data_IF_560504687517
#
_entry.id   IF_560504687517
#
_cell.length_a   1.000
_cell.length_b   1.000
_cell.length_c   1.000
_cell.angle_alpha   90.00
_cell.angle_beta   90.00
_cell.angle_gamma   90.00
#
_symmetry.space_group_name_H-M   'P 1'
#
loop_
_entity.id
_entity.type
_entity.pdbx_description
1 polymer ?
#
# COMPACT_ATOMS: atom_id res chain seq x y z
N UNK A 1 5.00 -24.87 11.75
CA UNK A 1 5.07 -24.25 10.70
C UNK A 1 3.85 -24.20 9.92
N UNK A 2 3.08 -23.42 10.05
CA UNK A 2 1.45 -22.95 9.58
C UNK A 2 1.71 -22.70 7.72
N UNK A 3 1.33 -23.62 7.22
CA UNK A 3 1.42 -23.84 5.40
C UNK A 3 -0.05 -22.88 5.06
N UNK A 4 -0.06 -22.57 4.17
CA UNK A 4 -1.12 -22.27 3.31
C UNK A 4 -1.07 -22.94 1.89
N UNK A 5 -2.41 -23.93 1.92
CA UNK A 5 -2.25 -24.92 0.79
C UNK A 5 -3.96 -24.90 0.35
N UNK A 6 -3.81 -25.30 -1.16
CA UNK A 6 -5.17 -25.17 -2.04
C UNK A 6 -4.91 -26.28 -2.85
N UNK A 7 -5.72 -27.67 -2.85
CA UNK A 7 -5.44 -28.82 -3.91
C UNK A 7 -4.06 -29.79 -3.81
N UNK A 8 -3.25 -29.52 -2.74
CA UNK A 8 -2.65 -30.19 -2.32
C UNK A 8 -1.07 -29.65 -2.44
N UNK A 9 -0.80 -28.25 -3.04
CA UNK A 9 -0.31 -27.91 -3.30
C UNK A 9 0.78 -26.15 -2.38
N UNK A 10 1.50 -26.77 -1.92
CA UNK A 10 2.18 -25.20 -0.53
C UNK A 10 2.25 -24.15 -1.87
N UNK A 11 1.44 -23.33 -1.60
CA UNK A 11 1.28 -22.07 -2.15
C UNK A 11 1.96 -20.79 -1.04
N UNK A 12 2.41 -20.77 -0.26
CA UNK A 12 2.86 -19.76 0.65
C UNK A 12 3.59 -20.77 1.96
N UNK A 13 4.91 -20.06 2.42
CA UNK A 13 5.58 -20.88 3.60
C UNK A 13 6.07 -19.44 4.68
N UNK A 14 5.21 -19.10 5.49
CA UNK A 14 5.19 -17.94 6.48
C UNK A 14 6.20 -18.61 7.63
N UNK A 15 7.42 -17.87 7.91
CA UNK A 15 8.48 -17.99 9.43
C UNK A 15 7.93 -17.16 10.51
N UNK A 16 7.31 -17.06 11.19
CA UNK A 16 7.22 -15.86 12.23
C UNK A 16 8.12 -16.70 13.54
N UNK A 17 8.49 -15.20 13.87
CA UNK A 17 9.96 -15.24 15.52
C UNK A 17 8.84 -14.40 15.92
N UNK A 18 8.55 -14.87 17.10
CA UNK A 18 8.17 -13.84 18.55
C UNK A 18 8.93 -13.78 19.21
N UNK A 19 8.98 -12.52 20.03
CA UNK A 19 9.86 -12.11 21.48
C UNK A 19 8.62 -11.23 22.49
N UNK A 20 8.88 -11.95 23.65
CA UNK A 20 7.81 -11.27 24.66
C UNK A 20 8.74 -9.69 24.93
N UNK A 21 7.53 -8.64 25.54
CA UNK A 21 8.26 -7.43 25.50
C UNK A 21 9.32 -7.29 26.86
N UNK A 22 10.60 -6.71 26.10
CA UNK A 22 11.13 -6.34 27.37
C UNK A 22 12.01 -4.91 27.07
N UNK A 23 12.42 -4.37 28.19
CA UNK A 23 13.02 -3.40 28.23
C UNK A 23 14.90 -3.19 27.08
N UNK A 24 14.99 -2.53 26.72
CA UNK A 24 16.45 -2.77 26.03
C UNK A 24 16.66 -1.10 25.50
N UNK A 25 17.81 -1.22 24.25
CA UNK A 25 18.64 0.13 23.96
C UNK A 25 17.33 0.52 22.78
N UNK A 26 16.95 2.14 22.88
CA UNK A 26 15.99 2.58 22.22
C UNK A 26 16.96 3.41 21.10
N UNK A 27 16.69 3.05 19.85
CA UNK A 27 17.20 3.79 19.01
C UNK A 27 16.18 3.87 17.50
N UNK A 28 16.33 4.84 16.50
CA UNK A 28 15.98 4.63 14.88
C UNK A 28 16.64 5.56 14.54
N UNK A 29 17.01 4.78 13.47
CA UNK A 29 18.62 5.81 12.09
C UNK A 29 17.73 6.47 11.69
N UNK A 30 16.23 5.85 10.74
CA UNK A 30 15.21 6.65 10.17
C UNK A 30 14.84 7.63 10.24
N UNK A 31 14.94 8.78 10.07
CA UNK A 31 14.28 9.82 10.30
C UNK A 31 12.73 9.89 9.32
N UNK A 32 11.54 10.20 10.19
CA UNK A 32 10.51 10.56 9.22
C UNK A 32 10.72 11.51 8.32
N UNK A 33 9.81 10.98 7.02
CA UNK A 33 10.46 12.16 5.92
C UNK A 33 9.01 13.44 6.52
N UNK A 34 10.01 14.96 6.14
CA UNK A 34 8.35 15.95 5.75
C UNK A 34 7.48 15.51 4.53
N UNK A 35 6.30 15.17 4.93
CA UNK A 35 5.48 15.04 4.14
C UNK A 35 4.33 15.69 4.13
N UNK A 36 3.38 16.09 3.39
CA UNK A 36 1.87 16.75 3.58
C UNK A 36 1.39 15.62 4.85
N UNK A 37 1.01 16.19 5.57
CA UNK A 37 -0.47 15.88 6.12
C UNK A 37 -1.66 14.90 5.96
N UNK A 38 -2.00 14.09 6.37
CA UNK A 38 -3.02 13.07 5.74
C UNK A 38 -5.01 14.06 5.50
N UNK A 39 -4.81 14.59 6.34
CA UNK A 39 -6.01 15.28 6.54
C UNK A 39 -6.27 16.16 5.56
N UNK A 40 -5.09 16.68 4.71
CA UNK A 40 -4.83 17.54 3.25
C UNK A 40 -5.05 16.81 2.01
N UNK A 41 -5.08 15.36 1.96
CA UNK A 41 -4.23 14.73 0.67
C UNK A 41 -6.09 13.96 0.38
N UNK A 42 -5.91 13.94 -0.80
CA UNK A 42 -7.33 13.09 -1.26
C UNK A 42 -7.45 11.52 -0.84
N UNK A 43 -8.44 11.44 -0.67
CA UNK A 43 -8.58 9.82 -0.49
C UNK A 43 -8.63 8.98 -2.38
N UNK A 44 -7.35 7.99 -2.12
CA UNK A 44 -7.77 6.83 -3.32
C UNK A 44 -9.28 6.57 -4.24
N UNK A 45 -10.13 6.24 -2.73
CA UNK A 45 -11.09 5.69 -3.40
C UNK A 45 -12.03 7.19 -4.04
N UNK A 46 -11.98 8.19 -3.88
CA UNK A 46 -12.46 9.07 -4.40
C UNK A 46 -11.65 9.83 -5.88
N UNK A 47 -10.18 9.31 -6.07
CA UNK A 47 -9.73 9.23 -7.56
C UNK A 47 -10.14 8.50 -8.76
N UNK A 48 -11.32 7.78 -8.50
CA UNK A 48 -12.22 6.79 -9.13
C UNK A 48 -13.10 8.02 -9.44
N UNK A 49 -13.59 8.53 -8.53
CA UNK A 49 -14.78 9.53 -8.62
C UNK A 49 -14.22 10.75 -10.08
N UNK A 50 -13.20 11.49 -9.56
CA UNK A 50 -12.95 12.04 -10.06
C UNK A 50 -12.06 11.55 -11.42
N UNK A 51 -12.09 10.48 -11.91
CA UNK A 51 -11.24 10.40 -13.01
C UNK A 51 -12.84 9.96 -13.67
N UNK A 52 -13.79 9.91 -13.36
CA UNK A 52 -15.62 9.60 -14.26
C UNK A 52 -15.61 11.06 -14.13
N UNK A 53 -15.48 12.03 -13.95
CA UNK A 53 -15.88 13.43 -14.31
C UNK A 53 -15.31 14.17 -14.69
N UNK A 54 -13.97 13.96 -15.05
CA UNK A 54 -13.11 14.82 -15.58
C UNK A 54 -12.96 14.85 -17.02
N UNK A 55 -13.45 16.02 -17.36
CA UNK A 55 -13.78 16.08 -18.97
C UNK A 55 -12.53 16.25 -19.74
N UNK A 56 -11.14 16.39 -19.23
CA UNK A 56 -10.03 16.32 -19.89
C UNK A 56 -9.99 15.21 -20.41
N UNK A 57 -10.42 13.99 -19.60
CA UNK A 57 -10.17 12.49 -20.01
C UNK A 57 -11.17 11.99 -21.14
N UNK A 58 -10.43 11.16 -22.05
CA UNK A 58 -11.02 10.98 -23.29
C UNK A 58 -12.81 10.34 -22.80
N UNK A 59 -13.99 10.02 -23.13
CA UNK A 59 -15.17 9.54 -23.26
C UNK A 59 -14.75 7.77 -23.05
N UNK A 60 -14.22 7.24 -23.76
CA UNK A 60 -13.50 6.06 -23.90
C UNK A 60 -12.70 5.67 -22.59
N UNK A 61 -12.42 6.66 -21.93
CA UNK A 61 -11.37 6.28 -20.89
C UNK A 61 -12.27 6.23 -19.59
N UNK A 62 -12.94 7.35 -19.70
CA UNK A 62 -14.16 7.27 -18.62
C UNK A 62 -15.16 6.44 -18.36
N UNK A 63 -15.51 5.79 -19.45
CA UNK A 63 -16.62 4.66 -19.67
C UNK A 63 -15.82 3.21 -19.30
N UNK A 64 -14.27 3.35 -19.37
CA UNK A 64 -13.75 2.01 -18.97
C UNK A 64 -13.58 2.09 -17.79
N UNK A 65 -13.09 3.23 -16.89
CA UNK A 65 -13.47 3.27 -15.40
C UNK A 65 -14.86 3.34 -14.73
N UNK A 66 -15.92 3.50 -15.25
CA UNK A 66 -17.10 2.60 -14.70
C UNK A 66 -17.74 1.47 -15.07
N UNK A 67 -17.36 0.96 -16.12
CA UNK A 67 -17.52 -0.46 -16.16
C UNK A 67 -16.38 -1.72 -15.16
N UNK A 68 -14.70 -1.32 -15.03
CA UNK A 68 -14.23 -2.08 -14.55
C UNK A 68 -14.95 -2.21 -12.94
N UNK A 69 -14.99 -3.25 -12.36
CA UNK A 69 -15.00 -3.59 -10.89
C UNK A 69 -14.37 -3.16 -9.93
N UNK A 70 -15.34 -2.18 -8.95
CA UNK A 70 -14.74 -1.45 -8.07
C UNK A 70 -14.82 -2.21 -7.10
N UNK A 71 -13.89 -2.77 -6.31
CA UNK A 71 -13.44 -3.05 -4.59
C UNK A 71 -13.22 -2.60 -3.76
N UNK A 72 -13.57 -1.58 -2.63
CA UNK A 72 -13.32 -0.91 -1.77
C UNK A 72 -12.57 -1.09 -0.67
N UNK A 73 -11.46 -0.76 -0.34
CA UNK A 73 -10.56 -1.69 0.65
C UNK A 73 -10.84 -1.40 1.47
N UNK A 74 -10.47 -2.26 2.59
CA UNK A 74 -10.55 -2.56 3.96
C UNK A 74 -9.89 -1.13 4.97
N UNK A 75 -8.74 -0.66 4.10
CA UNK A 75 -8.31 0.38 4.36
C UNK A 75 -8.25 1.80 3.71
N UNK A 76 -7.86 2.91 4.20
CA UNK A 76 -8.13 4.22 3.70
C UNK A 76 -6.69 4.51 3.18
N UNK A 77 -6.59 4.84 1.91
CA UNK A 77 -5.15 5.11 1.61
C UNK A 77 -4.92 6.73 0.82
N UNK A 78 -4.08 7.70 1.09
CA UNK A 78 -3.75 9.10 0.42
C UNK A 78 -2.62 9.28 0.62
N UNK A 79 -2.22 9.09 -0.94
CA UNK A 79 -0.84 9.36 -1.65
C UNK A 79 -0.08 10.84 -1.43
N UNK A 80 0.84 11.34 -1.25
CA UNK A 80 1.81 12.41 -0.74
C UNK A 80 1.62 12.92 -1.92
N UNK A 81 1.99 12.33 -2.83
CA UNK A 81 2.30 13.08 -4.18
C UNK A 81 1.04 11.99 -4.86
N UNK A 82 0.13 12.72 -5.20
CA UNK A 82 -0.81 12.08 -5.90
C UNK A 82 -0.51 12.32 -7.52
N UNK A 83 -0.27 11.54 -9.02
CA UNK A 83 -0.27 11.37 -10.19
C UNK A 83 -1.80 10.61 -10.25
N UNK A 84 -2.26 12.25 -10.96
CA UNK A 84 -3.50 12.30 -11.65
C UNK A 84 -3.26 12.10 -13.13
N UNK A 85 -1.96 11.72 -13.84
CA UNK A 85 -1.76 11.39 -15.06
C UNK A 85 -2.23 10.04 -15.82
N UNK A 86 -2.98 10.34 -16.87
CA UNK A 86 -3.52 8.39 -17.14
C UNK A 86 -2.34 7.82 -18.38
N UNK A 87 -1.80 9.14 -18.53
CA UNK A 87 -0.62 8.03 -19.74
C UNK A 87 0.35 7.32 -18.66
N UNK A 88 0.83 6.11 -18.91
CA UNK A 88 2.15 6.07 -18.81
C UNK A 88 3.26 6.34 -19.24
N UNK A 89 4.41 7.41 -17.91
CA UNK A 89 5.37 7.72 -17.89
C UNK A 89 5.89 7.17 -16.93
N UNK A 90 7.10 7.73 -17.27
CA UNK A 90 8.31 7.23 -16.04
C UNK A 90 8.60 7.95 -15.03
N UNK A 91 8.77 7.61 -13.51
CA UNK A 91 8.90 8.25 -12.55
C UNK A 91 9.46 7.07 -11.66
N UNK A 92 10.06 8.29 -10.64
CA UNK A 92 11.65 7.03 -9.83
C UNK A 92 10.22 5.82 -9.34
N UNK A 93 11.25 5.23 -8.61
CA UNK A 93 11.14 4.00 -7.82
C UNK A 93 10.87 3.77 -6.50
N UNK A 94 9.91 5.47 -6.34
CA UNK A 94 9.20 5.51 -4.88
C UNK A 94 7.98 5.74 -4.88
N UNK A 95 7.82 5.73 -3.86
CA UNK A 95 5.92 6.10 -2.96
C UNK A 95 5.83 6.49 -2.01
N UNK A 96 5.03 7.28 -1.81
CA UNK A 96 4.62 7.64 0.06
C UNK A 96 2.90 7.86 -0.01
N UNK A 97 2.45 7.13 0.77
CA UNK A 97 1.09 7.32 1.27
C UNK A 97 0.90 6.83 2.87
N UNK A 98 -0.02 7.81 3.40
CA UNK A 98 -0.90 7.74 4.44
C UNK A 98 -1.52 6.63 4.12
N UNK A 99 -1.94 5.55 5.03
CA UNK A 99 -3.19 4.75 5.27
C UNK A 99 -3.14 4.14 6.83
N UNK A 100 -4.60 3.75 7.18
CA UNK A 100 -5.45 3.82 8.35
C UNK A 100 -6.27 2.86 8.04
N UNK A 101 -6.74 1.75 8.86
CA UNK A 101 -8.46 0.69 8.82
C UNK A 101 -9.21 1.66 8.83
N UNK A 102 -10.52 1.33 7.86
CA UNK A 102 -11.70 1.82 8.17
C UNK A 102 -12.53 1.65 9.54
N UNK A 103 -13.01 2.52 10.34
CA UNK A 103 -12.79 2.23 11.49
C UNK A 103 -12.43 2.06 12.35
N UNK A 104 -12.77 1.84 13.84
CA UNK A 104 -12.05 1.43 14.90
C UNK A 104 -11.90 -0.16 15.08
N UNK A 105 -10.61 -0.13 15.53
CA UNK A 105 -10.00 -1.80 15.60
C UNK A 105 -10.52 -1.83 17.21
N UNK A 106 -10.01 -3.34 17.38
CA UNK A 106 -9.73 -3.42 18.94
C UNK A 106 -8.12 -3.12 19.71
N UNK A 107 -7.95 -2.78 21.02
CA UNK A 107 -7.03 -2.87 21.15
C UNK A 107 -5.68 -4.27 21.26
N UNK A 108 -6.23 -5.16 20.75
CA UNK A 108 -5.19 -6.31 20.20
C UNK A 108 -3.91 -5.75 19.07
N UNK A 109 -3.06 -6.14 19.55
CA UNK A 109 -1.41 -6.11 18.51
C UNK A 109 -1.21 -6.65 17.64
N UNK A 110 -2.15 -8.04 17.66
CA UNK A 110 -1.88 -8.69 17.01
C UNK A 110 -2.98 -8.86 15.72
N UNK A 111 -4.16 -7.99 15.39
CA UNK A 111 -4.57 -7.12 14.55
C UNK A 111 -4.22 -6.01 13.96
N UNK A 112 -3.89 -5.05 15.01
CA UNK A 112 -2.92 -4.18 14.27
C UNK A 112 -1.94 -4.42 13.50
N UNK A 113 -1.25 -5.54 13.58
CA UNK A 113 0.10 -5.78 12.78
C UNK A 113 -0.06 -6.74 11.78
N UNK A 114 -1.69 -7.64 11.47
CA UNK A 114 -2.14 -7.84 10.37
C UNK A 114 -2.74 -6.96 9.56
N UNK A 115 -3.11 -5.85 10.11
CA UNK A 115 -3.86 -4.93 9.02
C UNK A 115 -2.12 -4.43 8.14
N UNK A 116 -1.00 -3.88 9.13
CA UNK A 116 -0.09 -3.78 8.61
C UNK A 116 0.87 -4.77 7.81
N UNK A 117 0.29 -5.89 7.77
CA UNK A 117 1.21 -6.89 6.88
C UNK A 117 -0.05 -6.97 5.60
N UNK A 118 -0.91 -6.85 6.18
CA UNK A 118 -2.09 -6.85 4.62
C UNK A 118 -1.63 -5.65 3.80
N UNK A 119 -1.57 -4.44 4.62
CA UNK A 119 -1.52 -3.33 3.67
C UNK A 119 0.17 -2.81 2.94
N UNK A 120 1.10 -3.67 3.94
CA UNK A 120 2.43 -3.47 3.22
C UNK A 120 2.89 -3.77 1.92
N UNK A 121 2.00 -5.43 1.35
CA UNK A 121 2.11 -6.24 0.14
C UNK A 121 1.17 -5.34 -1.05
N UNK A 122 0.16 -4.67 -0.95
CA UNK A 122 -0.96 -4.06 -1.36
C UNK A 122 -0.54 -3.55 -2.95
N UNK A 123 0.72 -2.70 -2.79
CA UNK A 123 0.93 -1.65 -3.74
C UNK A 123 2.30 -1.49 -4.42
N UNK A 124 3.17 -2.41 -3.58
CA UNK A 124 4.83 -2.43 -3.16
C UNK A 124 5.48 -2.86 -4.43
N UNK A 125 5.14 -3.80 -4.91
CA UNK A 125 5.34 -4.69 -6.06
C UNK A 125 5.17 -3.36 -7.69
N UNK A 126 4.42 -3.00 -7.96
CA UNK A 126 3.92 -1.74 -8.78
C UNK A 126 4.74 -0.39 -8.99
N UNK A 127 5.57 0.32 -7.39
CA UNK A 127 6.06 1.19 -7.84
C UNK A 127 7.57 0.70 -8.05
N UNK A 128 7.88 -0.52 -8.28
CA UNK A 128 9.17 -1.28 -9.09
C UNK A 128 9.07 -0.66 -10.67
N UNK A 129 8.10 -0.63 -11.10
CA UNK A 129 7.61 -0.68 -12.39
C UNK A 129 7.85 0.89 -13.44
N UNK A 130 7.72 2.04 -11.87
CA UNK A 130 7.50 3.31 -12.43
C UNK A 130 8.97 3.72 -13.44
N UNK A 131 10.15 3.63 -13.32
CA UNK A 131 11.06 4.00 -14.18
C UNK A 131 10.91 3.19 -15.45
N UNK A 132 10.20 2.00 -15.96
CA UNK A 132 10.41 1.56 -16.83
C UNK A 132 8.44 1.27 -17.70
N UNK A 133 8.31 2.45 -16.60
CA UNK A 133 6.60 2.98 -17.26
C UNK A 133 6.85 3.34 -18.62
N UNK A 134 6.22 3.02 -20.19
CA UNK A 134 5.90 3.97 -21.60
C UNK A 134 4.46 3.77 -21.90
N UNK A 135 4.46 4.37 -23.16
CA UNK A 135 3.23 3.83 -23.73
C UNK A 135 2.94 2.66 -24.11
N UNK A 136 1.72 2.17 -23.83
CA UNK A 136 1.76 0.46 -24.10
C UNK A 136 2.06 -0.47 -23.20
N UNK A 137 3.03 0.01 -22.14
CA UNK A 137 4.09 -1.03 -21.40
C UNK A 137 2.80 -1.94 -20.81
N UNK A 138 3.01 -3.42 -20.77
CA UNK A 138 2.50 -4.38 -20.20
C UNK A 138 3.76 -4.89 -19.31
N UNK A 139 2.95 -5.65 -18.25
CA UNK A 139 4.10 -6.63 -17.50
C UNK A 139 3.54 -7.54 -16.42
N UNK A 140 3.38 -8.49 -16.11
CA UNK A 140 3.17 -9.26 -14.60
C UNK A 140 4.23 -9.02 -14.07
N UNK A 141 3.54 -8.93 -12.55
CA UNK A 141 4.54 -8.81 -11.40
C UNK A 141 3.81 -10.12 -10.31
N UNK A 142 4.67 -10.40 -9.94
CA UNK A 142 4.69 -11.35 -8.42
C UNK A 142 5.34 -11.70 -7.35
N UNK A 143 4.78 -11.40 -6.57
CA UNK A 143 5.66 -11.33 -5.07
C UNK A 143 6.09 -13.31 -4.80
N UNK A 144 7.21 -12.70 -4.29
CA UNK A 144 8.48 -13.81 -4.49
C UNK A 144 8.56 -14.29 -2.98
N UNK A 145 9.19 -13.16 -2.32
CA UNK A 145 9.10 -12.88 -0.76
C UNK A 145 8.78 -11.51 -0.11
N UNK A 146 8.24 -11.56 0.77
CA UNK A 146 7.96 -10.44 1.84
C UNK A 146 8.56 -10.56 3.25
N UNK A 147 9.41 -9.74 3.48
CA UNK A 147 9.93 -9.55 5.20
C UNK A 147 9.56 -8.52 5.65
N UNK A 148 9.24 -8.76 7.07
CA UNK A 148 8.68 -7.43 8.08
C UNK A 148 9.18 -6.87 9.01
N UNK A 149 9.67 -6.53 9.91
CA UNK A 149 10.11 -6.40 11.36
C UNK A 149 9.46 -5.39 12.39
N UNK A 150 8.17 -5.65 13.28
CA UNK A 150 7.44 -5.05 13.89
C UNK A 150 8.14 -4.38 15.06
N UNK A 151 9.19 -3.15 15.20
CA UNK A 151 9.87 -2.69 16.05
C UNK A 151 9.59 -2.02 17.43
N UNK A 152 7.97 -1.12 17.17
CA UNK A 152 6.84 -0.93 18.77
C UNK A 152 5.97 -0.99 18.13
N UNK A 153 4.78 -1.46 19.52
CA UNK A 153 3.19 -0.93 18.89
C UNK A 153 2.95 0.11 18.25
N UNK A 154 1.78 0.03 17.45
CA UNK A 154 1.31 0.81 16.73
C UNK A 154 -0.05 0.53 16.75
N UNK A 155 -1.06 1.59 16.04
CA UNK A 155 -2.43 1.66 16.01
C UNK A 155 -3.03 1.47 14.42
N UNK A 156 -3.18 0.65 13.83
CA UNK A 156 -3.57 0.61 12.11
C UNK A 156 -4.71 1.37 11.87
N UNK A 157 -5.46 1.60 12.81
CA UNK A 157 -6.65 2.70 12.33
C UNK A 157 -6.31 4.43 13.16
N UNK A 158 -5.19 4.28 13.33
CA UNK A 158 -4.21 5.58 13.17
C UNK A 158 -4.11 6.02 11.63
N UNK A 159 -3.10 7.14 11.35
CA UNK A 159 -2.12 7.26 10.52
C UNK A 159 -1.23 6.82 10.20
N UNK A 160 -0.60 6.08 9.40
CA UNK A 160 1.00 5.53 9.67
C UNK A 160 0.79 5.73 8.16
N UNK A 161 2.42 6.23 7.94
CA UNK A 161 2.78 7.04 7.00
C UNK A 161 4.12 5.24 6.30
N UNK A 162 3.71 4.96 4.81
CA UNK A 162 4.27 4.00 4.22
C UNK A 162 5.17 4.82 3.62
N UNK A 163 6.88 4.66 3.00
CA UNK A 163 7.80 5.16 2.51
C UNK A 163 8.53 3.78 1.46
N UNK A 164 8.04 3.95 0.58
CA UNK A 164 8.74 3.06 -0.14
C UNK A 164 9.90 3.66 -1.51
N UNK A 165 10.97 2.87 -1.25
CA UNK A 165 11.82 3.39 -2.25
C UNK A 165 12.86 2.70 -2.95
N UNK A 166 12.78 1.97 -3.85
CA UNK A 166 14.07 1.55 -4.22
C UNK A 166 15.56 2.31 -4.50
N UNK A 167 16.72 1.64 -4.12
CA UNK A 167 17.50 2.80 -4.08
C UNK A 167 18.96 2.18 -5.25
#
# INVERSE_FOLDING_TARGET
MDTCSISDYLHFLPVLIFQKEEEGFEHQEAMMPSVPAPDGLLLLDDLRELRLTDPRLPMSYRKKVATTKFVHWPIEIRFCALNTNTNQSKSDPSLRYWFRAKGKLSDDQALHRCVVAFASDLIFSGVSLNPHRRKGFKSASLSLDHSMWFHRHLRADDWLLFVVGLR
#
